data_IF_761708456289
#
_entry.id   IF_761708456289
#
_cell.length_a   1.000
_cell.length_b   1.000
_cell.length_c   1.000
_cell.angle_alpha   90.00
_cell.angle_beta   90.00
_cell.angle_gamma   90.00
#
_symmetry.space_group_name_H-M   'P 1'
#
loop_
_entity.id
_entity.type
_entity.pdbx_description
1 polymer ?
#
# COMPACT_ATOMS: atom_id res chain seq x y z
N UNK A 1 10.58 5.66 -1.73
CA UNK A 1 10.95 5.89 -3.18
C UNK A 1 11.79 7.14 -3.00
N UNK A 2 11.48 8.31 -3.03
CA UNK A 2 12.16 9.71 -2.90
C UNK A 2 13.01 9.58 -1.93
N UNK A 3 12.57 8.91 -0.97
CA UNK A 3 13.37 8.52 0.23
C UNK A 3 14.71 7.81 0.04
N UNK A 4 14.50 6.39 -0.43
CA UNK A 4 15.62 5.70 -1.16
C UNK A 4 16.73 6.45 -1.94
N UNK A 5 15.93 7.01 -2.85
CA UNK A 5 17.15 8.10 -3.84
C UNK A 5 17.62 8.92 -2.45
N UNK A 6 16.80 9.30 -1.72
CA UNK A 6 18.02 10.81 -0.69
C UNK A 6 19.24 9.91 -0.27
N UNK A 7 18.24 8.43 -0.03
CA UNK A 7 20.20 7.62 0.77
C UNK A 7 21.53 7.11 -0.55
N UNK A 8 21.09 7.49 -1.65
CA UNK A 8 22.03 7.32 -2.48
C UNK A 8 21.49 5.59 -3.07
N UNK A 9 20.24 5.26 -2.56
CA UNK A 9 19.84 3.62 -3.10
C UNK A 9 18.98 3.76 -4.37
N UNK A 10 19.28 4.02 -5.43
CA UNK A 10 18.58 3.68 -6.49
C UNK A 10 18.18 3.07 -7.03
N UNK A 11 18.67 1.70 -6.71
CA UNK A 11 18.06 0.32 -7.49
C UNK A 11 16.87 -0.52 -6.64
N UNK A 12 17.24 -0.08 -5.29
CA UNK A 12 16.10 -0.05 -4.28
C UNK A 12 14.92 0.67 -4.80
N UNK A 13 14.99 2.44 -4.97
CA UNK A 13 13.97 2.73 -5.22
C UNK A 13 13.39 2.37 -6.47
N UNK A 14 13.74 2.09 -7.75
CA UNK A 14 13.45 1.59 -8.37
C UNK A 14 12.56 0.33 -8.52
N UNK A 15 13.05 -0.78 -7.72
CA UNK A 15 12.55 -2.08 -7.35
C UNK A 15 11.02 -1.35 -6.52
N UNK A 16 11.17 -0.67 -5.42
CA UNK A 16 9.94 -0.37 -5.00
C UNK A 16 9.01 0.15 -5.95
N UNK A 17 9.49 1.44 -7.22
CA UNK A 17 8.48 1.86 -8.27
C UNK A 17 7.74 0.82 -8.76
N UNK A 18 8.45 -0.11 -9.40
CA UNK A 18 7.93 -1.27 -10.13
C UNK A 18 6.69 -1.67 -9.07
N UNK A 19 7.23 -2.55 -7.71
CA UNK A 19 5.86 -3.20 -7.52
C UNK A 19 4.84 -2.52 -6.81
N UNK A 20 5.16 -1.03 -6.81
CA UNK A 20 4.34 0.42 -6.26
C UNK A 20 3.27 0.17 -7.61
N UNK A 21 4.01 0.31 -8.80
CA UNK A 21 3.12 0.09 -9.92
C UNK A 21 2.17 -1.01 -9.96
N UNK A 22 2.89 -2.20 -9.42
CA UNK A 22 1.78 -3.58 -10.04
C UNK A 22 0.70 -3.46 -8.71
N UNK A 23 0.87 -2.99 -7.41
CA UNK A 23 -0.38 -3.07 -6.33
C UNK A 23 -1.15 -1.67 -6.52
N UNK A 24 -0.54 -0.80 -6.81
CA UNK A 24 -1.59 0.28 -7.39
C UNK A 24 -2.62 0.06 -8.67
N UNK A 25 -1.89 -0.47 -9.19
CA UNK A 25 -3.06 -0.40 -11.03
C UNK A 25 -3.65 -1.52 -9.88
N UNK A 26 -3.94 -2.40 -9.64
CA UNK A 26 -4.61 -3.78 -9.12
C UNK A 26 -5.74 -2.94 -8.07
N UNK A 27 -5.12 -1.93 -7.30
CA UNK A 27 -5.91 -1.50 -6.51
C UNK A 27 -7.39 0.02 -7.05
N UNK A 28 -6.58 0.22 -8.00
CA UNK A 28 -7.25 1.54 -8.48
C UNK A 28 -8.43 0.22 -10.00
N UNK A 29 -7.60 -1.16 -10.71
CA UNK A 29 -8.56 -1.25 -11.24
C UNK A 29 -9.82 -1.98 -10.50
N UNK A 30 -9.68 -2.62 -9.20
CA UNK A 30 -10.65 -3.06 -8.33
C UNK A 30 -11.48 -2.08 -7.75
N UNK A 31 -10.60 -0.80 -7.37
CA UNK A 31 -11.93 0.10 -7.04
C UNK A 31 -12.86 0.76 -8.34
N UNK A 32 -12.33 0.51 -9.57
CA UNK A 32 -12.67 0.72 -10.39
C UNK A 32 -13.69 0.39 -11.01
N UNK A 33 -13.69 -1.43 -10.63
CA UNK A 33 -15.03 -2.55 -10.86
C UNK A 33 -16.11 -2.30 -9.80
N UNK A 34 -15.79 -1.80 -8.78
CA UNK A 34 -16.78 -1.38 -7.71
C UNK A 34 -17.51 -0.09 -7.69
N UNK A 35 -16.90 0.98 -8.53
CA UNK A 35 -17.31 1.81 -8.74
C UNK A 35 -18.75 2.09 -10.15
N UNK A 36 -17.80 1.15 -10.85
CA UNK A 36 -19.14 0.97 -11.77
C UNK A 36 -20.28 -0.29 -11.54
N UNK A 37 -19.70 -1.21 -10.88
CA UNK A 37 -20.46 -1.27 -10.44
C UNK A 37 -22.36 -0.98 -9.26
N UNK A 38 -21.32 0.17 -8.75
CA UNK A 38 -22.53 0.70 -7.91
C UNK A 38 -22.82 1.84 -8.60
N UNK A 39 -22.96 1.97 -9.94
CA UNK A 39 -23.58 3.29 -11.14
C UNK A 39 -22.73 4.07 -10.44
N UNK A 40 -21.40 4.52 -10.76
CA UNK A 40 -20.53 5.31 -10.82
C UNK A 40 -20.63 5.94 -8.93
N UNK A 41 -21.18 5.61 -7.91
CA UNK A 41 -20.68 6.27 -6.33
C UNK A 41 -19.44 5.87 -6.12
N UNK A 42 -19.14 6.73 -5.76
CA UNK A 42 -17.37 7.08 -5.21
C UNK A 42 -17.45 7.02 -3.84
N UNK A 43 -18.58 7.74 -2.56
CA UNK A 43 -18.76 7.71 -1.69
C UNK A 43 -18.64 6.75 -1.24
N UNK A 44 -17.87 6.19 -0.34
CA UNK A 44 -17.47 4.96 0.46
C UNK A 44 -18.33 4.97 1.71
N UNK A 45 -19.09 6.06 2.29
CA UNK A 45 -20.28 5.68 2.82
C UNK A 45 -21.53 5.45 2.38
N UNK A 46 -22.10 5.56 1.35
CA UNK A 46 -23.07 4.68 0.60
C UNK A 46 -22.44 3.20 -0.16
N UNK A 47 -21.41 2.50 0.56
CA UNK A 47 -21.33 1.24 -0.32
C UNK A 47 -21.26 0.36 1.11
N UNK A 48 -21.15 -0.97 1.09
CA UNK A 48 -21.34 -1.63 2.25
C UNK A 48 -21.85 -3.46 1.83
N UNK A 49 -21.19 -4.49 2.36
CA UNK A 49 -21.78 -5.71 2.05
C UNK A 49 -21.28 -6.05 0.80
N UNK A 50 -20.35 -5.63 0.00
CA UNK A 50 -19.83 -6.22 -1.41
C UNK A 50 -18.95 -7.24 -1.33
N UNK A 51 -18.36 -7.44 -0.16
CA UNK A 51 -17.60 -8.89 -0.31
C UNK A 51 -18.27 -10.41 -0.57
N UNK A 52 -19.58 -10.23 -0.36
CA UNK A 52 -20.32 -11.61 -1.27
C UNK A 52 -20.74 -11.24 -2.21
N UNK A 53 -21.06 -9.90 -2.65
CA UNK A 53 -21.45 -10.07 -4.14
C UNK A 53 -20.36 -9.70 -5.21
N UNK A 54 -19.08 -9.31 -5.02
CA UNK A 54 -17.97 -9.24 -5.68
C UNK A 54 -16.61 -9.58 -5.06
N UNK A 55 -16.55 -10.94 -4.55
CA UNK A 55 -15.99 -12.00 -3.49
C UNK A 55 -13.94 -11.74 -5.17
N UNK A 56 -13.88 -11.37 -5.86
CA UNK A 56 -13.34 -12.10 -6.59
C UNK A 56 -12.56 -10.24 -6.40
N UNK A 57 -12.83 -9.18 -6.94
CA UNK A 57 -12.68 -7.94 -6.83
C UNK A 57 -11.71 -7.67 -4.85
N UNK A 58 -13.21 -8.04 -4.00
CA UNK A 58 -12.97 -8.02 -2.77
C UNK A 58 -11.51 -9.28 -2.48
N UNK A 59 -11.18 -10.22 -3.24
CA UNK A 59 -10.01 -10.82 -3.02
C UNK A 59 -8.81 -10.00 -3.86
N UNK A 60 -8.73 -9.23 -4.72
CA UNK A 60 -7.63 -8.55 -5.20
C UNK A 60 -7.19 -7.43 -4.93
N UNK A 61 -8.45 -6.59 -3.95
CA UNK A 61 -8.12 -5.30 -3.38
C UNK A 61 -8.01 -5.42 -1.73
N UNK A 62 -7.99 -6.93 -1.39
CA UNK A 62 -7.28 -7.22 0.17
C UNK A 62 -5.64 -7.84 -0.25
N UNK A 63 -5.29 -8.26 -1.73
CA UNK A 63 -3.96 -8.33 -2.04
C UNK A 63 -3.10 -7.26 -1.98
N UNK A 64 -4.08 -6.57 -3.05
CA UNK A 64 -3.48 -5.08 -3.00
C UNK A 64 -3.28 -4.21 -1.70
N UNK A 65 -4.04 -4.14 -0.82
CA UNK A 65 -4.06 -3.72 0.54
C UNK A 65 -2.71 -4.28 1.75
N UNK A 66 -2.48 -5.56 1.51
CA UNK A 66 -1.64 -5.82 2.37
C UNK A 66 -0.31 -5.87 1.63
N UNK A 67 -0.48 -5.69 0.41
CA UNK A 67 0.88 -5.47 -0.03
C UNK A 67 0.85 -3.67 -0.09
N UNK A 68 0.35 -2.93 -0.30
CA UNK A 68 0.57 -1.60 0.04
C UNK A 68 0.82 -1.41 1.20
N UNK A 69 -0.07 -2.26 2.19
CA UNK A 69 0.71 -1.92 4.08
C UNK A 69 2.33 -2.31 4.65
N UNK A 70 1.97 -3.33 3.18
CA UNK A 70 3.96 -3.80 3.68
C UNK A 70 3.32 -5.17 4.67
N UNK A 71 2.58 -5.97 4.44
CA UNK A 71 1.96 -7.63 5.39
C UNK A 71 3.28 -8.14 4.91
N UNK A 72 3.96 -9.43 6.13
CA UNK A 72 4.98 -10.11 5.71
C UNK A 72 4.51 -11.02 4.39
N UNK A 73 5.07 -11.42 3.72
CA UNK A 73 4.73 -12.00 2.21
C UNK A 73 4.71 -11.27 0.53
N UNK A 74 3.72 -10.75 0.88
CA UNK A 74 3.77 -9.60 -0.72
C UNK A 74 4.80 -9.32 -0.77
N UNK A 75 5.07 -8.21 -2.17
CA UNK A 75 5.97 -7.76 -2.36
C UNK A 75 6.08 -6.23 -2.07
N UNK A 76 5.26 -6.17 -1.89
CA UNK A 76 5.18 -4.44 -0.52
C UNK A 76 6.29 -4.61 0.68
N UNK A 77 6.23 -6.16 1.28
CA UNK A 77 7.05 -5.81 2.53
C UNK A 77 8.68 -5.67 2.07
N UNK A 78 8.99 -6.75 0.67
CA UNK A 78 10.01 -6.88 0.89
C UNK A 78 11.12 -5.38 0.16
N UNK A 79 10.38 -4.63 -0.55
CA UNK A 79 10.88 -3.34 -1.12
C UNK A 79 10.36 -2.49 0.05
N UNK A 80 9.59 -2.50 0.96
CA UNK A 80 9.63 -1.65 2.35
C UNK A 80 10.22 -1.68 3.40
N UNK A 81 10.82 -2.87 3.49
CA UNK A 81 11.70 -3.57 4.31
C UNK A 81 12.71 -3.00 4.38
N UNK A 82 13.23 -3.57 3.32
CA UNK A 82 14.59 -3.28 2.85
C UNK A 82 15.25 -1.92 2.82
N UNK A 83 14.17 -0.68 2.29
CA UNK A 83 14.15 0.66 2.42
C UNK A 83 14.59 1.09 3.78
N UNK A 84 13.30 0.68 4.80
CA UNK A 84 13.69 0.80 5.89
C UNK A 84 15.24 0.48 6.93
N UNK A 85 15.17 -0.83 6.75
CA UNK A 85 16.71 -1.39 6.84
C UNK A 85 17.57 -0.59 6.78
N UNK A 86 17.71 -0.50 5.39
CA UNK A 86 18.96 0.88 4.88
C UNK A 86 19.25 2.03 5.13
N UNK A 87 17.99 2.74 5.50
CA UNK A 87 17.89 3.46 6.67
C UNK A 87 18.78 4.00 7.94
N UNK A 88 18.21 2.70 8.82
CA UNK A 88 18.78 2.31 10.08
C UNK A 88 20.25 1.92 9.78
N UNK A 89 20.72 1.18 9.34
CA UNK A 89 22.22 0.64 8.95
C UNK A 89 23.22 2.24 8.62
N UNK A 90 22.58 3.16 8.02
CA UNK A 90 23.47 3.97 7.82
C UNK A 90 24.20 5.07 9.15
N UNK A 91 23.69 4.48 10.25
CA UNK A 91 24.33 4.56 11.43
C UNK A 91 24.65 6.41 11.85
N UNK A 92 24.03 6.68 10.89
CA UNK A 92 23.77 8.43 10.84
C UNK A 92 22.37 9.04 11.61
N UNK A 93 22.17 10.46 12.37
CA UNK A 93 21.45 11.08 13.19
C UNK A 93 20.26 11.30 12.25
N UNK A 94 20.66 11.57 10.69
CA UNK A 94 19.40 11.78 9.67
C UNK A 94 18.94 10.51 9.46
N UNK A 95 19.44 9.74 8.86
CA UNK A 95 19.01 8.19 8.85
C UNK A 95 18.31 7.67 10.01
N UNK A 96 18.38 7.82 11.09
CA UNK A 96 17.45 7.35 12.27
C UNK A 96 16.11 7.50 12.25
N UNK A 97 16.35 9.32 11.64
CA UNK A 97 15.21 10.21 11.85
C UNK A 97 14.59 9.57 10.55
N UNK A 98 14.93 9.55 9.66
CA UNK A 98 14.21 9.24 8.51
C UNK A 98 13.52 7.74 8.31
N UNK A 99 14.04 6.76 9.38
CA UNK A 99 13.79 5.34 10.07
C UNK A 99 12.27 6.00 10.67
N UNK A 100 12.52 6.53 11.81
CA UNK A 100 11.65 6.68 12.41
C UNK A 100 10.08 7.33 11.89
N UNK A 101 10.60 8.49 10.81
CA UNK A 101 9.46 8.87 10.10
C UNK A 101 8.59 7.62 9.17
N UNK A 102 9.71 7.00 8.43
CA UNK A 102 9.41 6.15 7.95
C UNK A 102 8.31 4.96 7.84
N UNK A 103 8.64 4.48 9.16
CA UNK A 103 8.22 3.33 10.28
C UNK A 103 6.68 4.34 10.89
N UNK A 104 6.34 5.19 11.11
CA UNK A 104 5.49 6.05 11.24
C UNK A 104 4.32 5.89 10.23
N UNK A 105 5.07 6.69 8.50
CA UNK A 105 4.00 6.43 7.45
C UNK A 105 3.43 5.08 7.17
N UNK A 106 4.31 3.91 7.96
CA UNK A 106 3.38 2.62 7.19
C UNK A 106 2.35 2.29 8.84
N UNK A 107 2.05 2.56 9.54
CA UNK A 107 1.03 2.66 10.27
C UNK A 107 -0.22 3.35 10.20
N UNK A 108 0.38 4.94 9.32
CA UNK A 108 -0.45 5.61 8.50
C UNK A 108 -1.21 5.02 7.45
N UNK A 109 -0.29 4.11 6.40
CA UNK A 109 -1.19 3.40 5.48
C UNK A 109 -1.54 2.14 5.76
N UNK A 110 -1.46 1.66 7.48
CA UNK A 110 -2.84 0.62 7.29
C UNK A 110 -4.00 1.33 7.56
N UNK A 111 -3.86 2.39 8.41
CA UNK A 111 -5.50 2.75 9.00
C UNK A 111 -5.79 3.16 7.35
N UNK A 112 -5.39 3.66 6.47
CA UNK A 112 -6.00 3.91 5.19
C UNK A 112 -6.28 2.95 4.33
N UNK A 113 -5.60 2.23 4.61
CA UNK A 113 -6.08 0.95 3.47
C UNK A 113 -7.00 -0.22 4.59
N UNK A 114 -7.26 0.00 5.96
CA UNK A 114 -8.15 -0.78 6.77
C UNK A 114 -9.73 0.11 6.41
N UNK A 115 -9.30 1.73 6.11
CA UNK A 115 -10.84 2.07 5.23
C UNK A 115 -11.06 1.47 4.33
N UNK A 116 -10.17 1.37 3.35
CA UNK A 116 -11.01 1.41 1.95
C UNK A 116 -11.12 -0.04 1.83
N UNK A 117 -10.73 -0.86 2.83
CA UNK A 117 -11.18 -2.69 2.86
C UNK A 117 -12.45 -2.51 3.19
N UNK A 118 -12.92 -1.90 4.89
CA UNK A 118 -13.73 -2.08 5.66
C UNK A 118 -15.67 -1.06 5.25
N UNK A 119 -15.09 -0.59 4.83
CA UNK A 119 -16.38 0.63 4.11
C UNK A 119 -17.08 -0.19 3.04
N UNK A 120 -16.36 -0.46 2.00
CA UNK A 120 -17.32 -0.82 1.18
C UNK A 120 -17.41 -2.23 0.90
N UNK A 121 -16.91 -3.03 1.09
CA UNK A 121 -16.93 -4.51 1.02
C UNK A 121 -17.78 -5.23 2.98
N UNK A 122 -17.67 -4.67 3.83
CA UNK A 122 -18.12 -5.23 4.87
C UNK A 122 -19.59 -4.08 5.35
#
# INVERSE_FOLDING_TARGET
MIFACGISNYSVSVFHLMNHAFFKALLFLSAGSVIHAMSDEQDMRKMGGLASSFPFTYAMMLMGSLSLIGFPFPTGFYSKDVILELAYTKYTISGNFAFWLGSDQLIHSGETSYDVMMRPFL
#
